data_IF_094714951198
#
_entry.id   IF_094714951198
#
_cell.length_a   1.000
_cell.length_b   1.000
_cell.length_c   1.000
_cell.angle_alpha   90.00
_cell.angle_beta   90.00
_cell.angle_gamma   90.00
#
_symmetry.space_group_name_H-M   'P 1'
#
loop_
_entity.id
_entity.type
_entity.pdbx_description
1 polymer ?
#
# COMPACT_ATOMS: atom_id res chain seq x y z
N UNK A 1 8.47 25.36 30.50
CA UNK A 1 7.69 25.88 29.75
C UNK A 1 7.14 25.08 28.68
N UNK A 2 6.37 23.91 28.47
CA UNK A 2 6.08 23.02 27.12
C UNK A 2 5.33 23.29 26.14
N UNK A 3 6.27 23.85 25.03
CA UNK A 3 5.51 24.20 23.87
C UNK A 3 4.38 22.39 23.58
N UNK A 4 2.91 23.05 23.68
CA UNK A 4 2.52 21.45 22.81
C UNK A 4 2.35 21.71 21.36
N UNK A 5 2.89 20.80 20.45
CA UNK A 5 2.86 21.15 19.51
C UNK A 5 1.54 21.18 18.84
N UNK A 6 0.64 21.69 18.47
CA UNK A 6 -0.83 21.11 17.34
C UNK A 6 -0.56 20.45 16.23
N UNK A 7 -1.54 19.53 16.58
CA UNK A 7 -1.19 18.47 15.24
C UNK A 7 -2.02 18.99 14.20
N UNK A 8 -2.34 20.06 13.92
CA UNK A 8 -3.43 20.73 12.93
C UNK A 8 -2.15 21.40 11.95
N UNK A 9 -1.07 21.91 12.71
CA UNK A 9 -0.46 22.54 11.56
C UNK A 9 0.54 21.75 10.46
N UNK A 10 0.76 20.39 10.80
CA UNK A 10 1.29 19.68 9.87
C UNK A 10 0.55 19.29 8.38
N UNK A 11 -0.93 19.79 8.79
CA UNK A 11 -1.35 19.78 6.96
C UNK A 11 -1.24 20.67 5.75
N UNK A 12 -0.64 21.98 6.64
CA UNK A 12 -0.70 23.32 5.77
C UNK A 12 0.49 23.89 4.94
N UNK A 13 1.17 22.83 4.08
CA UNK A 13 1.96 23.19 3.15
C UNK A 13 1.94 23.25 2.07
N UNK A 14 0.79 23.34 1.04
CA UNK A 14 0.66 23.85 -0.21
C UNK A 14 0.91 25.20 -0.50
N UNK A 15 2.44 24.91 -1.88
CA UNK A 15 2.35 26.04 -2.20
C UNK A 15 3.88 26.14 -2.92
N UNK A 16 4.37 26.20 -4.13
CA UNK A 16 5.05 26.72 -4.76
C UNK A 16 6.07 25.78 -5.29
N UNK A 17 6.22 25.68 -6.53
CA UNK A 17 6.33 26.59 -7.97
C UNK A 17 8.00 25.91 -8.43
N UNK A 18 7.49 25.17 -9.49
CA UNK A 18 8.76 25.12 -10.90
C UNK A 18 9.93 25.44 -10.80
N UNK A 19 10.29 24.79 -11.89
CA UNK A 19 11.10 24.67 -13.28
C UNK A 19 12.83 24.12 -12.79
N UNK A 20 13.09 23.49 -13.86
CA UNK A 20 14.61 22.69 -13.80
C UNK A 20 14.75 21.65 -14.72
N UNK A 21 14.69 21.52 -15.71
CA UNK A 21 15.23 21.03 -16.98
C UNK A 21 16.55 20.26 -16.67
N UNK A 22 16.93 18.87 -16.67
CA UNK A 22 18.05 18.00 -17.11
C UNK A 22 17.80 16.71 -17.59
N UNK A 23 18.01 16.35 -18.73
CA UNK A 23 17.79 15.26 -19.40
C UNK A 23 18.75 13.97 -19.25
N UNK A 24 18.18 12.81 -18.49
CA UNK A 24 18.63 11.72 -19.21
C UNK A 24 17.47 10.73 -18.86
N UNK A 25 17.73 9.62 -20.54
CA UNK A 25 16.52 9.02 -20.25
C UNK A 25 16.63 7.59 -19.77
N UNK A 26 15.53 7.36 -18.95
CA UNK A 26 15.19 6.40 -18.65
C UNK A 26 13.24 6.49 -18.46
N UNK A 27 12.81 5.70 -19.42
CA UNK A 27 11.03 6.04 -19.72
C UNK A 27 10.55 5.41 -18.20
N UNK A 28 10.27 6.41 -17.48
CA UNK A 28 9.42 6.47 -16.41
C UNK A 28 7.82 7.25 -17.06
N UNK A 29 7.03 6.41 -17.31
CA UNK A 29 5.84 6.79 -17.90
C UNK A 29 5.53 7.61 -16.61
N UNK A 30 6.32 8.92 -16.32
CA UNK A 30 5.03 9.63 -15.60
C UNK A 30 3.61 10.21 -16.50
N UNK A 31 2.63 9.50 -15.78
CA UNK A 31 1.15 9.64 -16.24
C UNK A 31 0.96 11.19 -15.99
N UNK A 32 0.22 11.71 -16.96
CA UNK A 32 0.04 13.06 -16.72
C UNK A 32 -1.21 12.98 -16.75
N UNK A 33 -1.31 14.09 -15.57
CA UNK A 33 -2.74 14.29 -15.12
C UNK A 33 -3.27 14.68 -16.29
N UNK A 34 -4.76 14.62 -16.78
CA UNK A 34 -5.62 15.32 -17.27
C UNK A 34 -5.48 16.81 -17.11
N UNK A 35 -5.41 17.63 -17.27
CA UNK A 35 -5.64 19.61 -17.27
C UNK A 35 -6.97 19.41 -17.04
N UNK A 36 -7.97 18.56 -17.38
CA UNK A 36 -9.63 18.98 -17.19
C UNK A 36 -10.20 18.53 -15.67
N UNK A 37 -8.98 17.69 -15.13
CA UNK A 37 -9.00 17.16 -13.80
C UNK A 37 -9.88 15.10 -14.19
N UNK A 38 -9.85 15.26 -15.13
CA UNK A 38 -9.94 13.58 -14.92
C UNK A 38 -9.03 12.97 -14.72
N UNK A 39 -9.38 11.80 -14.01
CA UNK A 39 -8.29 10.60 -13.81
C UNK A 39 -7.69 10.22 -15.59
N UNK A 40 -6.13 9.75 -15.39
CA UNK A 40 -5.52 8.98 -16.68
C UNK A 40 -6.90 7.16 -16.86
N UNK A 41 -6.63 7.01 -17.98
CA UNK A 41 -7.35 5.89 -18.05
C UNK A 41 -6.58 4.64 -16.98
N UNK A 42 -7.42 3.78 -16.71
CA UNK A 42 -7.01 2.40 -15.51
C UNK A 42 -6.44 1.54 -16.92
N UNK A 43 -5.62 1.60 -16.67
CA UNK A 43 -4.70 0.57 -17.28
C UNK A 43 -4.77 -0.84 -16.79
N UNK A 44 -5.04 -2.03 -17.41
CA UNK A 44 -5.08 -3.13 -16.99
C UNK A 44 -3.92 -3.43 -17.39
N UNK A 45 -3.13 -4.70 -16.77
CA UNK A 45 -2.20 -5.09 -17.25
C UNK A 45 -1.92 -6.66 -16.90
N UNK A 46 -1.94 -7.48 -17.68
CA UNK A 46 -1.94 -8.83 -17.38
C UNK A 46 0.06 -9.27 -17.22
N UNK A 47 0.01 -9.75 -16.38
CA UNK A 47 1.52 -9.75 -15.67
C UNK A 47 1.28 -11.42 -15.33
N UNK A 48 0.75 -12.64 -15.62
CA UNK A 48 1.07 -14.08 -15.85
C UNK A 48 -0.61 -14.15 -16.39
N UNK A 49 -0.46 -15.48 -16.62
CA UNK A 49 -1.91 -16.11 -17.62
C UNK A 49 -2.78 -15.97 -16.52
N UNK A 50 -3.94 -15.45 -16.70
CA UNK A 50 -5.00 -15.31 -15.71
C UNK A 50 -5.11 -14.58 -14.45
N UNK A 51 -3.93 -14.14 -14.59
CA UNK A 51 -3.50 -12.73 -13.54
C UNK A 51 -3.21 -11.26 -13.98
N UNK A 52 -4.16 -10.38 -13.34
CA UNK A 52 -3.66 -9.22 -13.85
C UNK A 52 -3.33 -8.15 -12.70
N UNK A 53 -3.01 -6.98 -12.96
CA UNK A 53 -3.04 -5.57 -11.97
C UNK A 53 -3.59 -4.36 -12.84
N UNK A 54 -4.11 -3.30 -11.77
CA UNK A 54 -3.87 -2.10 -12.31
C UNK A 54 -2.96 -1.51 -11.63
N UNK A 55 -2.34 -0.21 -11.93
CA UNK A 55 -1.15 0.74 -11.46
C UNK A 55 -1.96 1.66 -10.97
N UNK A 56 -1.64 2.50 -9.64
CA UNK A 56 -1.91 3.32 -8.77
C UNK A 56 -1.30 4.00 -9.33
N UNK A 57 -1.70 5.53 -8.89
CA UNK A 57 -0.56 6.88 -9.32
C UNK A 57 0.47 6.75 -8.26
N UNK A 58 1.53 6.90 -8.70
CA UNK A 58 2.79 7.20 -7.34
C UNK A 58 3.10 8.80 -6.79
N UNK A 59 1.80 9.11 -5.79
CA UNK A 59 1.40 10.02 -5.28
C UNK A 59 0.62 9.92 -3.53
N UNK A 60 0.46 11.34 -2.94
CA UNK A 60 -0.18 10.96 -1.85
C UNK A 60 -1.56 10.87 -2.58
N UNK A 61 -2.91 10.81 -1.52
CA UNK A 61 -4.08 10.74 -1.80
C UNK A 61 -4.67 12.24 -1.65
N UNK A 62 -5.51 12.32 -2.81
CA UNK A 62 -5.81 13.62 -3.02
C UNK A 62 -7.42 13.74 -3.86
N UNK A 63 -7.99 14.48 -3.96
CA UNK A 63 -9.21 14.62 -4.40
C UNK A 63 -8.89 14.54 -5.68
N UNK A 64 -7.95 15.02 -6.78
CA UNK A 64 -7.22 15.52 -7.84
C UNK A 64 -7.01 13.46 -8.78
N UNK A 65 -6.52 12.85 -7.52
CA UNK A 65 -6.63 11.65 -7.71
C UNK A 65 -7.39 10.91 -7.51
N UNK A 66 -8.50 10.81 -7.08
CA UNK A 66 -9.66 10.25 -6.39
C UNK A 66 -9.29 8.94 -5.15
N UNK A 67 -8.14 9.01 -4.85
CA UNK A 67 -7.33 8.25 -3.62
C UNK A 67 -6.68 7.45 -4.60
N UNK A 68 -6.42 7.52 -5.94
CA UNK A 68 -5.86 5.83 -6.57
C UNK A 68 -4.52 6.16 -6.90
N UNK A 69 -3.99 5.33 -5.55
CA UNK A 69 -2.62 5.34 -5.62
C UNK A 69 -2.09 4.23 -5.19
N UNK A 70 -2.77 3.59 -5.01
CA UNK A 70 -3.00 2.10 -4.65
C UNK A 70 -2.74 1.32 -5.99
N UNK A 71 -2.29 0.12 -6.09
CA UNK A 71 -2.59 -1.30 -6.64
C UNK A 71 -3.56 -1.77 -6.19
N UNK A 72 -4.67 -2.24 -7.07
CA UNK A 72 -5.14 -3.92 -7.11
C UNK A 72 -4.66 -4.97 -8.16
N UNK A 73 -5.10 -6.31 -7.59
CA UNK A 73 -4.98 -7.06 -8.38
C UNK A 73 -6.38 -7.63 -8.65
N UNK A 74 -6.08 -8.70 -9.83
CA UNK A 74 -7.04 -9.56 -10.09
C UNK A 74 -6.75 -10.78 -10.95
N UNK A 75 -7.37 -12.22 -10.76
CA UNK A 75 -7.25 -13.30 -10.92
C UNK A 75 -8.57 -13.75 -11.60
N UNK A 76 -8.09 -14.17 -13.39
CA UNK A 76 -9.48 -15.05 -13.62
C UNK A 76 -9.18 -15.94 -13.37
N UNK A 77 -10.20 -17.05 -13.54
CA UNK A 77 -10.50 -18.75 -12.75
C UNK A 77 -11.80 -19.05 -13.55
N UNK A 78 -11.80 -20.81 -13.06
CA UNK A 78 -13.07 -21.04 -13.73
C UNK A 78 -14.47 -20.72 -13.35
N UNK A 79 -14.62 -20.28 -12.23
CA UNK A 79 -15.59 -19.96 -11.43
C UNK A 79 -16.02 -18.23 -10.89
N UNK A 80 -15.31 -17.17 -11.38
CA UNK A 80 -15.55 -16.36 -11.05
C UNK A 80 -13.88 -15.12 -11.22
N UNK A 81 -13.75 -14.31 -11.25
CA UNK A 81 -13.07 -13.08 -11.02
C UNK A 81 -12.47 -13.12 -9.26
N UNK A 82 -10.91 -13.63 -8.98
CA UNK A 82 -10.93 -12.89 -7.79
C UNK A 82 -10.03 -11.87 -7.32
N UNK A 83 -10.63 -10.64 -6.48
CA UNK A 83 -10.00 -9.34 -6.85
C UNK A 83 -9.08 -8.93 -5.54
N UNK A 84 -8.03 -9.08 -5.68
CA UNK A 84 -7.21 -8.75 -4.43
C UNK A 84 -6.60 -6.87 -4.28
N UNK A 85 -7.50 -6.34 -3.31
CA UNK A 85 -7.78 -5.29 -2.87
C UNK A 85 -8.26 -4.21 -3.58
N UNK A 86 -9.36 -3.31 -3.14
CA UNK A 86 -10.44 -2.83 -3.64
C UNK A 86 -10.36 -1.19 -3.90
N UNK A 87 -9.06 -1.00 -3.49
CA UNK A 87 -8.62 0.21 -4.27
C UNK A 87 -9.30 1.93 -3.04
N UNK A 88 -8.71 3.12 -3.38
CA UNK A 88 -8.96 4.27 -1.92
C UNK A 88 -10.25 4.80 -2.28
N UNK A 89 -11.21 4.61 -3.22
CA UNK A 89 -12.37 4.69 -3.21
C UNK A 89 -13.64 4.46 -3.78
N UNK A 90 -14.70 4.49 -3.52
CA UNK A 90 -16.00 3.40 -4.14
C UNK A 90 -15.82 4.16 -5.44
N UNK A 91 -15.76 5.38 -6.21
CA UNK A 91 -15.20 5.27 -7.59
C UNK A 91 -14.15 4.72 -7.92
N UNK A 92 -12.96 4.91 -7.60
CA UNK A 92 -12.03 4.12 -8.37
C UNK A 92 -12.62 2.14 -8.17
N UNK A 93 -12.59 1.79 -7.22
CA UNK A 93 -13.65 0.88 -7.28
C UNK A 93 -14.64 0.45 -8.20
N UNK A 94 -15.22 0.91 -8.62
CA UNK A 94 -16.35 0.82 -9.56
C UNK A 94 -15.85 0.88 -11.00
N UNK A 95 -14.39 1.75 -11.06
CA UNK A 95 -14.00 1.97 -13.16
C UNK A 95 -13.02 0.43 -12.41
N UNK A 96 -12.91 0.17 -11.25
CA UNK A 96 -11.83 -1.55 -11.30
C UNK A 96 -12.65 -2.30 -12.06
N UNK A 97 -14.55 -2.78 -11.21
CA UNK A 97 -15.12 -3.74 -12.28
C UNK A 97 -15.88 -3.30 -13.48
N UNK A 98 -15.59 -2.18 -14.10
CA UNK A 98 -15.74 -1.78 -15.15
C UNK A 98 -14.34 -1.95 -16.17
N UNK A 99 -13.20 -2.29 -15.68
CA UNK A 99 -11.92 -3.20 -16.32
C UNK A 99 -12.14 -4.44 -16.57
N UNK A 100 -12.25 -5.08 -15.15
CA UNK A 100 -12.39 -6.65 -15.30
C UNK A 100 -13.59 -7.06 -15.71
N UNK A 101 -14.52 -6.26 -16.89
CA UNK A 101 -15.87 -6.69 -17.32
C UNK A 101 -15.26 -6.47 -18.93
N UNK A 102 -14.45 -6.02 -19.16
CA UNK A 102 -13.72 -5.72 -20.76
C UNK A 102 -12.48 -6.69 -20.65
N UNK A 103 -11.99 -7.69 -19.54
CA UNK A 103 -11.24 -8.68 -19.48
C UNK A 103 -12.01 -10.08 -19.81
N UNK A 104 -12.85 -10.26 -19.08
CA UNK A 104 -13.71 -11.59 -18.68
C UNK A 104 -15.59 -11.12 -18.46
N UNK A 105 -16.43 -12.17 -18.84
CA UNK A 105 -17.54 -11.92 -18.72
C UNK A 105 -18.17 -12.61 -17.44
N UNK A 106 -17.18 -13.17 -16.36
CA UNK A 106 -16.94 -13.49 -15.24
C UNK A 106 -17.28 -12.67 -14.14
N UNK A 107 -18.00 -12.49 -13.20
CA UNK A 107 -18.36 -11.95 -12.42
C UNK A 107 -17.09 -12.28 -11.29
N UNK A 108 -17.10 -10.93 -10.16
CA UNK A 108 -16.39 -11.08 -9.55
C UNK A 108 -16.58 -12.05 -8.25
N UNK A 109 -15.67 -13.06 -7.82
CA UNK A 109 -16.56 -14.13 -6.84
C UNK A 109 -15.99 -14.24 -5.27
N UNK A 110 -15.02 -13.47 -5.45
CA UNK A 110 -14.33 -13.38 -4.01
C UNK A 110 -13.76 -12.02 -4.37
N UNK A 111 -13.08 -11.47 -2.64
CA UNK A 111 -11.98 -10.18 -2.40
C UNK A 111 -11.17 -10.70 -1.34
N UNK A 112 -10.21 -10.74 -1.62
CA UNK A 112 -8.88 -10.90 -0.53
C UNK A 112 -8.53 -9.64 0.00
N UNK A 113 -8.24 -9.59 0.76
CA UNK A 113 -7.52 -7.90 1.23
C UNK A 113 -6.25 -7.94 2.10
N UNK A 114 -5.59 -7.49 1.72
CA UNK A 114 -3.73 -8.09 1.70
C UNK A 114 -3.33 -6.92 3.09
N UNK A 115 -4.18 -5.97 3.85
CA UNK A 115 -4.23 -4.75 5.27
C UNK A 115 -5.42 -3.91 4.80
N UNK A 116 -5.56 -3.09 5.42
CA UNK A 116 -6.85 -2.29 6.56
C UNK A 116 -5.65 -0.69 6.26
N UNK A 117 -5.11 -0.32 5.04
CA UNK A 117 -5.32 1.11 5.01
C UNK A 117 -6.07 1.51 3.79
N UNK A 118 -6.30 2.68 4.18
CA UNK A 118 -7.78 3.59 3.06
C UNK A 118 -7.55 3.14 1.77
N UNK A 119 -6.30 2.96 1.27
CA UNK A 119 -6.37 3.33 -0.42
C UNK A 119 -6.19 1.53 -0.69
N UNK A 120 -6.55 0.83 0.00
CA UNK A 120 -6.66 -0.42 -0.17
C UNK A 120 -7.91 -1.15 0.29
N UNK A 121 -8.85 0.09 1.28
CA UNK A 121 -9.86 -0.90 1.93
C UNK A 121 -11.21 -0.08 1.54
N UNK A 122 -11.04 1.82 0.80
CA UNK A 122 -12.28 2.14 0.89
C UNK A 122 -13.23 1.80 0.15
N UNK A 123 -12.75 1.42 -1.27
CA UNK A 123 -13.50 0.61 -2.41
C UNK A 123 -14.46 -0.49 -2.13
N UNK A 124 -13.95 -1.46 -0.57
CA UNK A 124 -14.75 -2.49 -0.77
C UNK A 124 -16.17 -2.24 -0.03
N UNK A 125 -16.87 -1.76 0.00
CA UNK A 125 -17.99 -1.45 -0.11
C UNK A 125 -19.14 -1.87 -1.50
N UNK A 126 -17.85 -1.47 -2.68
CA UNK A 126 -18.90 -1.70 -3.53
C UNK A 126 -18.95 -3.19 -3.81
N UNK A 127 -18.09 -3.97 -3.39
CA UNK A 127 -18.15 -5.37 -3.56
C UNK A 127 -18.85 -6.18 -2.64
N UNK A 128 -19.08 -5.41 -1.76
CA UNK A 128 -19.84 -5.50 -0.49
C UNK A 128 -21.39 -5.83 -0.69
N UNK A 129 -21.53 -4.22 -1.76
CA UNK A 129 -22.87 -4.42 -1.52
C UNK A 129 -23.13 -5.32 -3.00
N UNK A 130 -22.57 -6.03 -3.73
CA UNK A 130 -22.79 -6.87 -4.84
C UNK A 130 -23.16 -8.35 -3.84
N UNK A 131 -22.46 -8.64 -2.40
CA UNK A 131 -23.03 -9.55 -1.92
C UNK A 131 -21.69 -10.53 -2.10
N UNK A 132 -20.69 -9.65 -2.34
CA UNK A 132 -19.15 -10.80 -2.98
C UNK A 132 -18.58 -10.87 -1.39
N UNK A 133 -18.05 -12.17 -1.06
CA UNK A 133 -17.67 -12.16 0.02
C UNK A 133 -16.56 -11.42 0.31
N UNK A 134 -15.72 -11.09 1.48
CA UNK A 134 -14.43 -10.41 0.98
C UNK A 134 -13.90 -11.85 2.65
N UNK A 135 -12.44 -11.73 2.06
CA UNK A 135 -11.29 -12.74 3.25
C UNK A 135 -10.13 -11.60 3.53
N UNK A 136 -9.64 -11.05 4.96
CA UNK A 136 -8.98 -10.73 5.47
C UNK A 136 -8.30 -11.06 6.47
N UNK A 137 -6.90 -10.90 7.31
CA UNK A 137 -6.18 -11.08 8.16
C UNK A 137 -7.26 -10.71 9.41
N UNK A 138 -7.20 -11.37 10.13
CA UNK A 138 -8.20 -10.95 11.46
C UNK A 138 -7.82 -9.51 12.69
N UNK A 139 -6.50 -8.90 12.27
CA UNK A 139 -6.12 -7.99 12.84
C UNK A 139 -6.46 -6.40 11.99
N UNK A 140 -7.28 -6.93 11.05
CA UNK A 140 -8.39 -5.97 10.42
C UNK A 140 -9.16 -5.62 11.48
N UNK A 141 -9.59 -6.68 12.17
CA UNK A 141 -10.78 -6.11 12.61
C UNK A 141 -10.11 -5.37 14.26
N UNK A 142 -9.58 -5.56 14.62
CA UNK A 142 -8.35 -4.73 15.24
C UNK A 142 -8.83 -3.14 15.27
N UNK A 143 -8.20 -3.42 13.77
CA UNK A 143 -7.98 -1.40 13.07
C UNK A 143 -9.84 -1.02 13.08
N UNK A 144 -10.72 -1.87 12.36
CA UNK A 144 -11.65 -1.50 12.19
C UNK A 144 -12.37 -1.00 13.93
N UNK A 145 -12.27 -1.67 14.54
CA UNK A 145 -12.75 -1.37 16.08
C UNK A 145 -12.19 -0.21 16.81
N UNK A 146 -11.20 0.54 16.33
CA UNK A 146 -10.66 1.26 16.96
C UNK A 146 -10.74 2.40 16.01
N UNK A 147 -10.55 3.83 17.50
CA UNK A 147 -10.84 5.44 17.18
C UNK A 147 -10.35 5.47 16.01
N UNK A 148 -8.81 4.77 15.54
CA UNK A 148 -8.05 5.43 14.11
C UNK A 148 -8.36 5.46 13.20
N UNK A 149 -9.27 3.88 12.88
CA UNK A 149 -10.03 3.83 11.73
C UNK A 149 -11.09 4.91 11.56
N UNK A 150 -12.12 5.31 12.09
CA UNK A 150 -13.01 6.10 12.15
C UNK A 150 -12.35 7.61 11.71
N UNK A 151 -11.99 7.78 12.34
CA UNK A 151 -10.71 9.24 12.83
C UNK A 151 -10.12 8.98 11.25
N UNK A 152 -9.36 8.40 10.93
CA UNK A 152 -8.88 8.23 9.29
C UNK A 152 -9.77 8.69 8.29
N UNK A 153 -11.30 7.88 8.90
CA UNK A 153 -12.34 8.07 7.65
C UNK A 153 -12.93 9.78 7.57
N UNK A 154 -13.20 10.17 8.26
CA UNK A 154 -13.29 11.62 9.04
C UNK A 154 -12.50 12.84 8.62
N UNK A 155 -11.02 11.68 8.74
CA UNK A 155 -10.22 12.84 7.78
C UNK A 155 -10.40 12.59 6.36
N UNK A 156 -10.39 11.58 6.16
CA UNK A 156 -10.70 11.32 4.41
C UNK A 156 -11.82 11.96 3.73
N UNK A 157 -13.05 12.08 4.62
CA UNK A 157 -13.72 12.37 4.08
C UNK A 157 -14.03 14.30 3.52
N UNK A 158 -13.11 14.64 4.75
CA UNK A 158 -12.60 16.09 4.12
C UNK A 158 -11.81 16.07 2.73
N UNK A 159 -10.46 15.34 3.17
CA UNK A 159 -8.72 15.29 2.43
C UNK A 159 -9.41 15.03 1.03
N UNK A 160 -10.19 13.97 0.58
CA UNK A 160 -10.60 13.79 -0.22
C UNK A 160 -11.84 13.77 -0.79
N UNK A 161 -12.63 14.50 -0.60
CA UNK A 161 -13.78 14.75 -0.97
C UNK A 161 -13.83 15.21 -2.94
N UNK A 162 -14.93 14.78 -3.50
CA UNK A 162 -15.93 14.22 -2.57
C UNK A 162 -16.18 12.89 -2.99
N UNK A 163 -15.43 12.48 -3.31
CA UNK A 163 -14.92 10.55 -3.76
C UNK A 163 -14.65 9.86 -2.49
N UNK A 164 -14.62 10.27 -1.57
CA UNK A 164 -14.36 9.70 0.11
C UNK A 164 -16.06 10.72 0.88
N UNK A 165 -16.87 10.28 0.79
CA UNK A 165 -18.24 11.51 1.25
C UNK A 165 -19.09 10.51 2.48
N UNK A 166 -20.05 10.98 3.04
CA UNK A 166 -20.81 10.57 3.96
C UNK A 166 -21.12 9.45 4.12
N UNK A 167 -21.67 8.73 2.68
CA UNK A 167 -22.09 7.46 2.47
C UNK A 167 -21.02 6.42 2.38
N UNK A 168 -19.56 6.98 2.17
CA UNK A 168 -18.37 5.76 2.29
C UNK A 168 -18.49 4.91 3.60
N UNK A 169 -18.03 3.63 3.46
CA UNK A 169 -18.02 3.39 4.96
C UNK A 169 -16.68 2.21 5.44
N UNK A 170 -16.25 1.99 6.22
CA UNK A 170 -15.77 0.83 6.62
C UNK A 170 -16.21 -0.40 6.70
N UNK A 171 -15.54 -0.92 5.98
CA UNK A 171 -16.36 -2.52 5.19
C UNK A 171 -15.97 -3.84 5.69
N UNK A 172 -16.44 -4.57 6.67
CA UNK A 172 -15.71 -5.40 7.21
C UNK A 172 -15.69 -6.61 6.21
N UNK A 173 -14.84 -7.28 6.42
CA UNK A 173 -14.84 -8.74 5.67
C UNK A 173 -15.95 -10.18 6.65
N UNK A 174 -16.17 -10.89 5.60
CA UNK A 174 -17.27 -11.77 5.88
C UNK A 174 -16.18 -13.25 6.34
N UNK A 175 -15.03 -12.97 6.14
CA UNK A 175 -14.67 -14.36 7.16
C UNK A 175 -13.04 -13.76 7.13
N UNK A 176 -12.79 -14.39 8.31
CA UNK A 176 -11.58 -13.82 8.33
C UNK A 176 -10.26 -14.76 8.85
N UNK A 177 -9.41 -14.56 9.10
CA UNK A 177 -7.77 -15.71 8.76
C UNK A 177 -6.84 -15.32 9.96
N UNK A 178 -6.51 -15.71 10.73
CA UNK A 178 -5.18 -15.62 11.57
C UNK A 178 -3.87 -16.24 11.14
N UNK A 179 -3.60 -17.11 10.50
CA UNK A 179 -2.43 -18.27 9.75
C UNK A 179 -3.15 -18.12 8.93
N UNK A 180 -1.75 -19.29 8.18
CA UNK A 180 -1.41 -19.54 6.40
C UNK A 180 -3.14 -20.20 6.34
N UNK A 181 -3.43 -19.92 5.02
CA UNK A 181 -5.05 -20.56 4.53
C UNK A 181 -4.61 -21.05 2.87
N UNK A 182 -5.52 -21.63 2.39
CA UNK A 182 -5.82 -21.89 1.09
C UNK A 182 -7.17 -21.91 0.88
N UNK A 183 -7.38 -20.83 -0.31
CA UNK A 183 -8.36 -20.60 -0.94
C UNK A 183 -9.06 -21.45 -2.34
N UNK A 184 -9.74 -21.97 -2.45
CA UNK A 184 -9.48 -22.35 -4.17
C UNK A 184 -10.81 -21.77 -4.83
N UNK A 185 -11.02 -20.97 -6.04
CA UNK A 185 -11.96 -20.56 -6.63
C UNK A 185 -11.70 -21.13 -8.10
N UNK A 186 -12.82 -21.95 -8.43
CA UNK A 186 -12.83 -22.84 -9.47
C UNK A 186 -11.42 -23.93 -9.63
N UNK A 187 -10.67 -23.51 -10.87
CA UNK A 187 -9.45 -24.19 -10.85
C UNK A 187 -8.13 -23.36 -10.59
N UNK A 188 -8.20 -22.43 -9.61
CA UNK A 188 -7.52 -21.34 -9.34
C UNK A 188 -7.32 -21.81 -7.90
N UNK A 189 -5.78 -21.84 -6.89
CA UNK A 189 -5.78 -22.19 -5.77
C UNK A 189 -4.84 -20.87 -5.20
N UNK A 190 -5.79 -20.28 -4.45
CA UNK A 190 -4.86 -18.66 -3.33
C UNK A 190 -4.37 -19.49 -2.10
N UNK A 191 -2.88 -19.03 -2.01
CA UNK A 191 -2.08 -19.38 -0.56
C UNK A 191 -2.25 -17.40 0.27
N UNK A 192 -2.84 -17.50 0.92
CA UNK A 192 -3.02 -16.66 1.76
C UNK A 192 -1.90 -16.44 3.18
N UNK A 193 -1.02 -16.04 2.92
CA UNK A 193 0.13 -16.07 3.70
C UNK A 193 0.12 -14.89 4.64
N UNK A 194 -0.64 -14.88 6.01
CA UNK A 194 0.28 -13.86 6.95
C UNK A 194 1.90 -13.42 6.86
N UNK A 195 2.28 -12.48 6.36
CA UNK A 195 3.70 -11.80 6.40
C UNK A 195 3.75 -10.41 7.41
N UNK A 196 3.42 -10.09 7.95
CA UNK A 196 2.65 -9.52 9.35
C UNK A 196 3.49 -9.82 9.76
N UNK A 197 3.63 -8.95 11.61
CA UNK A 197 4.05 -7.48 11.51
C UNK A 197 4.90 -7.16 10.79
N UNK A 198 4.14 -5.82 9.79
CA UNK A 198 5.45 -5.49 8.75
C UNK A 198 5.19 -4.01 8.40
N UNK A 199 4.56 -3.26 7.43
CA UNK A 199 3.37 -2.11 7.06
C UNK A 199 2.53 -1.73 8.43
N UNK A 200 1.99 -3.15 8.23
CA UNK A 200 0.70 -2.98 9.49
C UNK A 200 1.39 -4.21 9.92
N UNK A 201 -0.05 -4.50 11.39
CA UNK A 201 -0.04 -5.58 12.17
C UNK A 201 -0.12 -7.15 11.13
N UNK A 202 -1.29 -6.62 10.47
CA UNK A 202 -2.22 -7.69 9.62
C UNK A 202 -1.96 -7.96 8.18
N UNK A 203 -0.37 -7.54 8.03
CA UNK A 203 -0.47 -7.71 6.22
C UNK A 203 -0.19 -9.35 5.87
N UNK A 204 -1.20 -9.52 4.73
CA UNK A 204 -1.06 -10.73 4.03
C UNK A 204 -0.69 -10.70 2.74
N UNK A 205 0.14 -11.42 2.44
CA UNK A 205 0.49 -12.11 0.60
C UNK A 205 -0.40 -12.29 0.35
N UNK A 206 -0.59 -12.52 -0.73
CA UNK A 206 -1.65 -13.55 -1.51
C UNK A 206 -0.56 -14.36 -2.59
N UNK A 207 -0.48 -15.21 -2.97
CA UNK A 207 0.67 -16.09 -3.52
C UNK A 207 -0.31 -17.05 -4.39
N UNK A 208 -0.04 -16.62 -6.04
CA UNK A 208 -1.02 -17.71 -6.88
C UNK A 208 -0.10 -19.16 -7.32
N UNK A 209 -0.10 -20.12 -7.10
CA UNK A 209 1.05 -21.19 -7.16
C UNK A 209 1.06 -21.64 -8.84
N UNK A 210 0.28 -21.52 -9.05
CA UNK A 210 -0.28 -22.20 -10.46
C UNK A 210 0.27 -21.08 -11.64
N UNK A 211 0.20 -19.96 -11.40
CA UNK A 211 1.10 -18.63 -12.39
C UNK A 211 2.34 -17.89 -11.61
N UNK A 212 2.42 -18.38 -10.24
CA UNK A 212 4.00 -18.14 -9.69
C UNK A 212 3.96 -16.63 -9.17
N UNK A 213 2.83 -15.61 -8.85
CA UNK A 213 2.28 -14.76 -9.19
C UNK A 213 2.13 -14.58 -7.60
N UNK A 214 2.68 -13.27 -7.46
CA UNK A 214 2.63 -12.37 -5.79
C UNK A 214 1.90 -11.69 -5.80
N UNK A 215 0.52 -11.79 -5.50
CA UNK A 215 0.43 -9.86 -4.88
C UNK A 215 0.97 -9.75 -3.01
N UNK A 216 1.37 -8.79 -2.83
CA UNK A 216 2.21 -8.44 -1.98
C UNK A 216 1.87 -7.67 -0.93
N UNK A 217 0.57 -6.74 -1.37
CA UNK A 217 0.51 -5.43 -0.49
C UNK A 217 1.36 -4.51 -0.45
N UNK A 218 1.29 -3.88 0.56
CA UNK A 218 2.18 -2.86 1.13
C UNK A 218 3.57 -3.22 1.86
N UNK A 219 3.66 -4.71 1.80
CA UNK A 219 5.18 -5.34 2.36
C UNK A 219 6.09 -4.92 1.34
N UNK A 220 6.12 -4.90 0.13
CA UNK A 220 6.93 -4.10 -1.10
C UNK A 220 5.92 -2.86 -1.37
N UNK A 221 6.83 -1.97 -1.69
CA UNK A 221 6.80 -0.48 -2.80
C UNK A 221 7.97 -0.63 -3.88
N UNK A 222 7.50 -0.43 -4.74
CA UNK A 222 8.01 -0.56 -6.14
C UNK A 222 8.36 1.21 -6.88
N UNK A 223 9.73 1.66 -7.46
CA UNK A 223 9.83 2.92 -7.81
C UNK A 223 9.54 3.69 -6.87
N UNK A 224 9.74 3.70 -6.00
CA UNK A 224 9.33 4.89 -4.23
C UNK A 224 10.33 4.47 -3.09
N UNK A 225 10.18 5.10 -2.23
CA UNK A 225 10.43 5.12 -0.46
C UNK A 225 9.21 4.10 -0.20
N UNK A 226 9.27 3.26 0.96
CA UNK A 226 7.78 2.81 1.37
C UNK A 226 7.35 3.70 2.54
N UNK A 227 6.64 3.65 2.85
CA UNK A 227 5.42 4.41 3.55
C UNK A 227 5.67 3.44 5.12
N UNK A 228 6.42 4.04 6.06
CA UNK A 228 6.47 3.28 7.49
C UNK A 228 5.60 4.47 8.65
N UNK A 229 4.32 3.74 8.34
CA UNK A 229 3.61 4.57 9.68
C UNK A 229 3.74 3.70 10.76
N UNK A 230 2.70 4.87 11.99
CA UNK A 230 3.16 4.93 13.18
C UNK A 230 2.72 3.15 13.87
N UNK A 231 1.63 2.34 13.08
CA UNK A 231 1.87 0.85 13.25
C UNK A 231 2.62 0.02 12.70
N UNK A 232 3.14 0.56 11.66
CA UNK A 232 4.70 -0.12 11.24
C UNK A 232 5.62 -1.05 12.41
N UNK A 233 6.28 -2.06 11.96
CA UNK A 233 7.35 -2.40 12.25
C UNK A 233 8.26 -3.13 11.39
N UNK A 234 9.10 -1.63 11.30
CA UNK A 234 10.57 -1.49 10.59
C UNK A 234 11.52 -2.53 10.73
N UNK A 235 11.65 -3.60 12.21
CA UNK A 235 11.83 -4.98 12.38
C UNK A 235 11.81 -6.40 12.02
N UNK A 236 10.33 -6.04 12.22
CA UNK A 236 9.94 -7.45 11.71
C UNK A 236 9.77 -6.98 10.39
N UNK A 237 9.45 -6.28 9.65
CA UNK A 237 9.18 -6.09 7.93
C UNK A 237 10.81 -7.00 7.26
N UNK A 238 11.49 -6.67 7.64
CA UNK A 238 12.59 -7.45 6.96
C UNK A 238 12.29 -8.57 6.92
N UNK A 239 12.12 -9.23 8.24
CA UNK A 239 11.85 -10.87 8.05
C UNK A 239 10.35 -11.17 7.21
N UNK A 240 9.59 -10.30 7.09
CA UNK A 240 8.19 -10.45 6.11
C UNK A 240 8.69 -10.40 4.51
N UNK A 241 9.64 -9.38 4.28
CA UNK A 241 10.36 -9.43 2.79
C UNK A 241 11.20 -10.94 2.83
N UNK A 242 11.89 -11.61 3.55
CA UNK A 242 12.45 -12.84 3.27
C UNK A 242 11.33 -13.66 2.97
N UNK A 243 9.75 -13.79 4.03
CA UNK A 243 8.37 -14.88 3.89
C UNK A 243 8.25 -14.79 2.52
N UNK A 244 8.22 -13.42 1.63
CA UNK A 244 7.81 -13.00 0.45
C UNK A 244 8.45 -13.85 -0.68
N UNK A 245 10.10 -13.56 -0.42
CA UNK A 245 11.22 -13.87 -1.32
C UNK A 245 10.90 -15.26 -0.85
N UNK A 246 10.31 -16.35 0.28
CA UNK A 246 10.50 -17.62 -0.48
C UNK A 246 9.53 -18.28 -1.05
N UNK A 247 8.48 -17.05 -1.08
CA UNK A 247 7.26 -17.61 -2.27
C UNK A 247 7.68 -18.15 -3.39
N UNK A 248 8.89 -17.73 -3.50
CA UNK A 248 9.44 -18.34 -5.31
C UNK A 248 8.82 -17.67 -6.33
N UNK A 249 7.87 -16.49 -6.35
CA UNK A 249 7.22 -15.81 -7.31
C UNK A 249 8.11 -15.83 -8.44
N UNK A 250 7.75 -15.37 -9.81
CA UNK A 250 8.44 -15.15 -11.09
C UNK A 250 8.11 -13.73 -11.04
N UNK A 251 6.59 -12.94 -10.62
CA UNK A 251 6.11 -12.29 -11.26
C UNK A 251 5.63 -11.39 -9.55
N UNK A 252 6.18 -10.61 -8.73
CA UNK A 252 5.56 -10.22 -8.12
C UNK A 252 4.43 -8.29 -7.75
N UNK A 253 3.60 -8.44 -7.45
CA UNK A 253 2.64 -7.20 -7.66
C UNK A 253 2.88 -6.40 -6.32
N UNK A 254 3.53 -5.14 -6.40
CA UNK A 254 3.59 -4.51 -4.96
C UNK A 254 2.09 -4.21 -4.73
N UNK A 255 2.34 -3.54 -3.26
CA UNK A 255 1.31 -2.78 -3.24
C UNK A 255 1.50 -1.16 -3.75
N UNK A 256 2.33 -0.68 -4.40
CA UNK A 256 2.47 0.46 -4.46
C UNK A 256 3.34 0.58 -5.65
N UNK A 257 3.57 0.59 -7.34
CA UNK A 257 4.20 0.95 -8.26
C UNK A 257 4.19 -0.39 -9.43
N UNK A 258 5.29 -0.01 -10.56
CA UNK A 258 4.97 -1.23 -11.22
C UNK A 258 5.25 -2.51 -10.63
N UNK A 259 5.15 -3.76 -11.44
CA UNK A 259 5.09 -4.94 -11.41
C UNK A 259 6.59 -5.59 -11.45
N UNK A 260 7.26 -6.24 -10.08
CA UNK A 260 8.47 -6.76 -10.41
C UNK A 260 8.42 -8.34 -10.99
N UNK A 261 9.67 -8.02 -12.34
CA UNK A 261 9.93 -9.68 -12.56
C UNK A 261 11.19 -9.93 -11.77
N UNK A 262 11.86 -9.10 -11.01
CA UNK A 262 12.90 -9.37 -10.50
C UNK A 262 13.06 -9.09 -8.75
N UNK A 263 11.87 -9.87 -8.24
CA UNK A 263 11.09 -9.76 -6.85
C UNK A 263 12.57 -9.81 -5.89
N UNK A 264 13.79 -10.38 -5.99
CA UNK A 264 15.23 -10.14 -5.39
C UNK A 264 15.51 -8.61 -5.02
N UNK A 265 15.61 -7.88 -6.71
CA UNK A 265 16.37 -6.90 -6.33
C UNK A 265 15.31 -5.68 -5.74
N UNK A 266 13.90 -5.66 -6.42
CA UNK A 266 13.19 -4.57 -5.60
C UNK A 266 12.81 -5.08 -4.19
N UNK A 267 12.85 -6.25 -3.45
CA UNK A 267 13.28 -6.60 -2.25
C UNK A 267 14.35 -5.82 -1.38
N UNK A 268 15.34 -6.38 -1.99
CA UNK A 268 16.44 -5.60 -1.70
C UNK A 268 16.43 -3.81 -1.35
N UNK A 269 16.00 -3.47 -2.27
CA UNK A 269 15.87 -1.73 -1.92
C UNK A 269 15.29 -1.63 -1.18
N UNK A 270 14.00 -1.92 -0.79
CA UNK A 270 13.49 -1.69 0.72
C UNK A 270 14.00 -2.50 1.78
N UNK A 271 14.71 -3.54 1.73
CA UNK A 271 15.53 -4.10 2.82
C UNK A 271 16.38 -3.21 3.28
N UNK A 272 17.33 -2.83 2.38
CA UNK A 272 18.37 -1.45 2.59
C UNK A 272 17.96 -0.03 2.72
N UNK A 273 16.42 0.27 2.28
CA UNK A 273 15.95 1.55 3.24
C UNK A 273 15.47 1.10 4.48
N UNK A 274 15.02 -0.32 4.88
CA UNK A 274 14.25 -0.09 6.27
C UNK A 274 15.68 -0.51 6.93
N UNK A 275 16.80 -0.78 6.81
CA UNK A 275 17.83 -0.83 7.17
C UNK A 275 18.40 0.39 7.91
N UNK A 276 18.46 1.20 6.46
CA UNK A 276 19.38 2.50 7.22
C UNK A 276 18.10 3.19 8.04
N UNK A 277 16.88 3.51 7.88
CA UNK A 277 16.18 3.99 8.94
C UNK A 277 16.07 3.23 10.25
N UNK A 278 16.56 1.74 10.57
CA UNK A 278 16.66 1.50 11.59
C UNK A 278 18.41 1.67 12.53
N UNK A 279 19.25 1.45 11.63
CA UNK A 279 20.49 2.19 12.08
C UNK A 279 20.59 3.56 12.67
N UNK A 280 20.05 4.58 11.58
CA UNK A 280 20.21 5.82 12.04
C UNK A 280 19.75 6.12 13.45
N UNK A 281 18.19 5.96 13.39
CA UNK A 281 17.15 6.26 14.10
C UNK A 281 17.54 5.21 15.46
N UNK A 282 18.09 4.28 15.22
CA UNK A 282 18.22 2.95 16.42
C UNK A 282 19.58 3.70 17.42
N UNK A 283 20.60 4.32 16.80
CA UNK A 283 21.47 5.18 16.98
C UNK A 283 21.33 6.31 18.07
N UNK A 284 20.15 6.79 17.36
CA UNK A 284 19.83 8.56 18.12
C UNK A 284 19.05 7.99 19.24
N UNK A 285 18.35 6.95 19.22
CA UNK A 285 17.39 6.57 20.50
C UNK A 285 18.31 5.96 21.68
N UNK A 286 19.46 5.08 20.98
CA UNK A 286 20.70 4.97 21.91
C UNK A 286 21.64 5.94 22.85
N UNK A 287 21.69 6.68 21.83
CA UNK A 287 23.08 8.09 22.28
C UNK A 287 21.45 9.05 22.88
N UNK A 288 20.45 9.25 22.83
CA UNK A 288 19.59 10.14 23.53
C UNK A 288 19.87 11.46 22.77
N UNK A 289 19.81 11.22 21.43
CA UNK A 289 20.63 12.17 20.19
C UNK A 289 18.94 12.85 20.03
N UNK A 290 18.43 14.05 19.86
CA UNK A 290 17.13 14.55 19.66
C UNK A 290 16.74 14.53 17.92
N UNK A 291 15.45 13.78 17.81
CA UNK A 291 14.64 13.13 16.57
C UNK A 291 15.82 14.34 15.20
N UNK A 292 15.21 15.60 15.61
CA UNK A 292 15.31 16.66 14.44
C UNK A 292 17.40 16.62 14.61
N UNK A 293 17.98 16.66 15.52
CA UNK A 293 19.22 16.18 14.84
C UNK A 293 19.69 15.15 14.32
N UNK A 294 19.28 14.38 14.92
CA UNK A 294 19.55 12.62 14.04
C UNK A 294 19.17 12.76 12.85
N UNK A 295 17.68 13.63 12.61
CA UNK A 295 17.38 13.17 11.03
C UNK A 295 18.10 13.99 10.22
N UNK A 296 18.61 15.76 10.33
CA UNK A 296 19.46 16.25 9.68
C UNK A 296 20.70 15.73 9.71
N UNK A 297 21.15 14.59 9.66
CA UNK A 297 22.70 14.96 10.05
C UNK A 297 23.20 13.10 9.88
N UNK A 298 21.91 12.36 9.41
CA UNK A 298 21.33 11.37 8.67
C UNK A 298 22.28 11.58 7.72
N UNK A 299 22.75 10.35 6.85
CA UNK A 299 23.40 9.84 5.49
C UNK A 299 22.22 9.18 4.82
N UNK A 300 21.30 9.74 3.86
CA UNK A 300 20.00 9.06 3.31
C UNK A 300 20.53 8.15 2.22
N UNK A 301 22.05 8.43 1.46
CA UNK A 301 22.65 8.09 0.42
C UNK A 301 21.98 7.82 -0.58
N UNK A 302 21.44 6.93 -1.01
CA UNK A 302 20.80 6.87 -2.63
C UNK A 302 19.69 6.83 -2.29
N UNK A 303 18.56 7.13 -1.18
CA UNK A 303 17.25 7.06 -1.41
C UNK A 303 16.72 8.81 -1.24
N UNK A 304 17.75 9.38 -1.47
CA UNK A 304 17.41 11.09 -1.80
C UNK A 304 16.59 11.06 -2.54
N UNK A 305 17.34 10.24 -3.96
CA UNK A 305 16.49 11.10 -5.50
C UNK A 305 15.25 9.56 -5.67
N UNK A 306 15.10 9.01 -4.17
CA UNK A 306 13.85 8.29 -4.85
C UNK A 306 12.20 8.67 -4.88
N UNK A 307 11.82 8.68 -5.56
CA UNK A 307 10.27 8.95 -5.83
C UNK A 307 9.38 9.16 -3.76
N UNK A 308 8.78 10.07 -3.87
CA UNK A 308 8.09 10.09 -2.71
C UNK A 308 9.07 10.46 -1.35
N UNK A 309 10.48 10.34 -1.32
CA UNK A 309 11.05 10.67 -0.43
C UNK A 309 10.94 12.40 0.23
N UNK A 310 11.09 12.92 -0.15
CA UNK A 310 10.81 14.24 0.31
C UNK A 310 9.33 14.05 1.45
N UNK A 311 8.54 13.62 0.52
CA UNK A 311 6.69 14.02 1.47
C UNK A 311 6.82 13.12 2.11
N UNK A 312 7.41 11.62 2.31
CA UNK A 312 7.24 10.57 3.84
C UNK A 312 8.74 10.55 4.60
N UNK A 313 10.04 10.59 3.59
CA UNK A 313 11.28 10.09 4.78
C UNK A 313 11.60 10.38 5.77
N UNK A 314 10.67 11.79 6.23
CA UNK A 314 10.83 12.41 7.82
C UNK A 314 10.01 12.05 8.37
N UNK A 315 8.77 11.56 8.19
CA UNK A 315 7.99 10.91 8.53
C UNK A 315 8.36 8.93 9.30
N UNK A 316 8.49 8.41 7.87
CA UNK A 316 9.38 6.86 8.18
C UNK A 316 10.13 7.07 9.55
N UNK A 317 11.34 8.16 9.29
CA UNK A 317 12.29 8.23 10.16
C UNK A 317 11.75 8.62 11.53
N UNK A 318 10.76 9.63 11.86
CA UNK A 318 9.98 9.90 13.07
C UNK A 318 9.33 8.74 13.57
N UNK A 319 8.73 7.43 12.53
CA UNK A 319 8.13 6.50 13.36
C UNK A 319 9.04 5.51 13.85
N UNK A 320 10.07 5.58 12.98
CA UNK A 320 11.03 4.53 13.47
C UNK A 320 11.80 4.75 14.59
N UNK A 321 12.27 5.91 14.29
CA UNK A 321 12.73 6.41 15.90
C UNK A 321 12.12 6.10 17.23
N UNK A 322 10.84 6.60 17.20
CA UNK A 322 9.51 5.96 18.44
C UNK A 322 10.03 5.10 18.37
N UNK A 323 9.78 4.08 17.49
CA UNK A 323 10.11 2.25 17.71
C UNK A 323 11.24 1.84 18.33
N UNK A 324 12.02 2.26 17.85
CA UNK A 324 13.20 2.25 18.09
C UNK A 324 13.70 2.44 20.07
N UNK A 325 13.18 3.60 19.99
CA UNK A 325 13.14 4.36 21.68
C UNK A 325 12.30 3.36 22.38
N UNK A 326 11.35 2.49 22.12
CA UNK A 326 10.50 1.48 22.42
C UNK A 326 11.58 -0.02 22.80
N UNK A 327 12.31 0.11 21.61
CA UNK A 327 12.92 -1.51 22.34
C UNK A 327 14.56 -0.88 22.42
N UNK A 328 14.50 0.02 23.04
CA UNK A 328 15.25 0.30 23.66
C UNK A 328 14.95 0.12 25.46
N UNK A 329 13.74 0.67 25.77
CA UNK A 329 13.59 0.03 27.08
C UNK A 329 13.35 -1.64 27.32
#
# INVERSE_FOLDING_TARGET
MQAVIDRRQFFRCSGCAALGFGLFGGVARQVAMAQDGTLPPMEVVQVAPNCWYVQGLSQLGSPANQNFISNAGFVVTSRGVVVIDALGSPAVAKRLLAEIAKVTDQKVAHVIVTHYHADHIYGLQVFADLGVPITAHQGGRDYLNSELAEQRLQASRVDIAPWIDADTKLTWATDWIDSRREIVVGDTRFVLEPVGPAHTPEDLAVYVPQYKTVYAGDVVFRGRIPYVGGDANAGTWLKSLDKVLAMNAQVLVPGHGPISTDPKADVQFIHDYLTLLRKEMGKAAEEMTPFEQAYATADWGKFVNAPLFNAANRLNAYNTFLLMEREAK
#
